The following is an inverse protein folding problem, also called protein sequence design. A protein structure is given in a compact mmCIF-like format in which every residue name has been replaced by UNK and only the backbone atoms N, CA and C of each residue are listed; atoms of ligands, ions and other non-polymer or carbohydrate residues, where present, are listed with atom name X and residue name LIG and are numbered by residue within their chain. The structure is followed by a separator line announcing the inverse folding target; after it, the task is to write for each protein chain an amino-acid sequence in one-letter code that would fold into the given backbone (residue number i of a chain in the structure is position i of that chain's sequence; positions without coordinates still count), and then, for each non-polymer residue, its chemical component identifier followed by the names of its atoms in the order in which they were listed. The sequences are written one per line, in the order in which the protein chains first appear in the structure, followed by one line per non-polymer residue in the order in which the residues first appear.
data_IF_109928768138
#
_entry.id   IF_109928768138
#
_cell.length_a   1.000
_cell.length_b   1.000
_cell.length_c   1.000
_cell.angle_alpha   90.00
_cell.angle_beta   90.00
_cell.angle_gamma   90.00
#
_symmetry.space_group_name_H-M   'P 1'
#
loop_
_entity.id
_entity.type
_entity.pdbx_description
1 polymer ?
#
# COMPACT_ATOMS: atom_id res chain seq x y z
N UNK A 1 -23.13 3.40 -16.08
CA UNK A 1 -21.86 3.91 -16.02
C UNK A 1 -21.32 4.49 -15.20
N UNK A 2 -20.04 4.73 -15.15
CA UNK A 2 -19.17 5.27 -13.75
C UNK A 2 -20.00 6.53 -13.52
N UNK A 3 -19.48 6.90 -11.80
CA UNK A 3 -19.86 8.81 -11.64
C UNK A 3 -18.67 9.16 -12.19
N UNK A 4 -18.51 10.27 -12.74
CA UNK A 4 -17.24 11.01 -13.10
C UNK A 4 -17.26 12.20 -12.07
N UNK A 5 -16.02 12.54 -11.36
CA UNK A 5 -15.74 13.40 -10.57
C UNK A 5 -14.15 14.24 -11.32
N UNK A 6 -14.10 15.33 -11.05
CA UNK A 6 -12.93 16.39 -11.77
C UNK A 6 -12.16 17.34 -11.10
N UNK A 7 -11.18 17.23 -10.42
CA UNK A 7 -10.48 18.10 -8.98
C UNK A 7 -9.16 18.42 -9.95
N UNK A 8 -9.32 19.60 -9.14
CA UNK A 8 -8.10 20.13 -9.82
C UNK A 8 -6.51 20.07 -9.13
N UNK A 9 -5.48 20.05 -9.05
CA UNK A 9 -4.87 19.83 -8.71
C UNK A 9 -4.59 21.04 -7.17
N UNK A 10 -4.64 20.15 -5.78
CA UNK A 10 -4.29 20.75 -5.03
C UNK A 10 -3.66 20.93 -4.27
N UNK A 11 -2.38 20.40 -4.45
CA UNK A 11 -0.88 19.80 -3.62
C UNK A 11 0.08 19.56 -5.19
N UNK A 12 1.33 20.81 -4.49
CA UNK A 12 2.08 20.08 -5.81
C UNK A 12 2.79 18.92 -5.15
N UNK A 13 3.96 18.50 -6.13
CA UNK A 13 4.84 17.07 -5.71
C UNK A 13 5.47 18.10 -4.92
N UNK A 14 5.76 19.38 -4.81
CA UNK A 14 7.22 19.44 -3.95
C UNK A 14 6.30 19.59 -2.57
N UNK A 15 5.36 20.38 -2.44
CA UNK A 15 4.24 20.26 -1.40
C UNK A 15 4.53 18.90 -0.66
N UNK A 16 3.49 17.88 -1.42
CA UNK A 16 3.72 16.75 -1.42
C UNK A 16 4.35 16.02 -0.45
N UNK A 17 5.87 16.34 -1.07
CA UNK A 17 6.82 15.42 0.09
C UNK A 17 7.06 16.09 1.14
N UNK A 18 6.93 17.21 1.89
CA UNK A 18 7.18 17.64 2.78
C UNK A 18 5.94 17.31 3.79
N UNK A 19 5.12 16.18 3.53
CA UNK A 19 4.39 15.55 4.11
C UNK A 19 4.55 14.11 4.29
N UNK A 20 5.72 13.04 3.84
CA UNK A 20 5.96 12.25 3.85
C UNK A 20 7.02 11.64 5.33
N UNK A 21 5.74 10.38 5.43
CA UNK A 21 6.20 10.30 7.65
C UNK A 21 5.66 10.79 8.52
N UNK A 22 4.67 11.67 7.94
CA UNK A 22 3.69 12.77 8.78
C UNK A 22 2.18 11.84 8.57
N UNK A 23 0.99 12.08 9.91
CA UNK A 23 0.17 11.42 9.76
C UNK A 23 -0.57 12.39 9.12
N UNK A 24 -1.61 11.81 7.83
CA UNK A 24 -2.83 12.42 7.56
C UNK A 24 -3.73 13.10 8.60
N UNK A 25 -3.70 14.50 8.58
CA UNK A 25 -4.52 15.55 9.37
C UNK A 25 -5.78 15.75 8.22
N UNK A 26 -7.09 16.26 9.17
CA UNK A 26 -8.00 16.70 8.76
C UNK A 26 -8.01 18.09 7.73
N UNK A 27 -6.60 18.60 8.29
CA UNK A 27 -7.13 19.75 6.81
C UNK A 27 -6.56 19.78 6.11
N UNK A 28 -5.58 18.60 5.60
CA UNK A 28 -5.15 17.93 4.40
C UNK A 28 -6.12 17.22 3.69
N UNK A 29 -7.79 16.66 3.94
CA UNK A 29 -8.90 16.20 3.15
C UNK A 29 -9.54 17.47 3.03
N UNK A 30 -9.33 18.08 1.39
CA UNK A 30 -10.36 18.98 0.71
C UNK A 30 -11.65 18.51 0.45
N UNK A 31 -11.45 16.96 -0.44
CA UNK A 31 -12.92 16.93 -0.60
C UNK A 31 -12.85 15.33 0.45
N UNK A 32 -14.34 15.13 0.09
CA UNK A 32 -14.62 13.46 1.21
C UNK A 32 -15.77 13.21 -0.28
N UNK A 33 -15.54 11.77 -0.88
CA UNK A 33 -16.54 11.02 -2.10
C UNK A 33 -16.60 9.95 -1.04
N UNK A 34 -18.34 9.76 -1.17
CA UNK A 34 -18.57 8.91 -0.43
C UNK A 34 -19.36 7.81 -1.93
N UNK A 35 -18.97 7.08 -2.18
CA UNK A 35 -19.01 6.58 -3.32
C UNK A 35 -20.16 5.76 -3.27
N UNK A 36 -21.73 6.06 -3.57
CA UNK A 36 -22.80 5.09 -3.68
C UNK A 36 -22.63 4.18 -4.94
N UNK A 37 -21.85 4.44 -6.36
CA UNK A 37 -21.71 3.58 -7.70
C UNK A 37 -20.48 3.92 -8.11
N UNK A 38 -19.84 3.50 -9.05
CA UNK A 38 -18.95 3.03 -9.71
C UNK A 38 -18.21 4.16 -9.73
N UNK A 39 -17.14 4.69 -9.50
CA UNK A 39 -16.79 6.25 -9.61
C UNK A 39 -15.17 6.20 -10.52
N UNK A 40 -15.34 7.58 -11.32
CA UNK A 40 -13.74 7.74 -11.57
C UNK A 40 -13.59 8.94 -11.36
N UNK A 41 -12.10 9.41 -10.68
CA UNK A 41 -11.47 10.60 -10.59
C UNK A 41 -10.93 11.40 -11.35
N UNK A 42 -11.03 11.76 -12.15
CA UNK A 42 -9.84 12.64 -13.08
C UNK A 42 -9.18 14.01 -12.55
N UNK A 43 -7.75 14.41 -12.40
CA UNK A 43 -7.17 15.24 -12.70
C UNK A 43 -7.92 16.39 -13.44
N UNK A 44 -8.06 17.69 -13.25
CA UNK A 44 -8.82 18.35 -13.98
C UNK A 44 -7.59 19.10 -14.35
N UNK A 45 -7.33 18.92 -16.28
CA UNK A 45 -6.41 19.78 -16.75
C UNK A 45 -6.99 20.89 -17.45
N UNK A 46 -6.31 21.96 -17.68
CA UNK A 46 -6.97 23.21 -18.98
C UNK A 46 -7.10 23.00 -19.92
N UNK A 47 -6.33 21.68 -20.90
CA UNK A 47 -6.18 21.32 -22.10
C UNK A 47 -7.77 20.42 -22.33
N UNK A 48 -8.68 20.77 -22.93
CA UNK A 48 -9.46 20.59 -24.03
C UNK A 48 -8.87 18.83 -24.36
N UNK A 49 -9.63 17.59 -23.79
CA UNK A 49 -9.56 16.37 -24.33
C UNK A 49 -8.35 15.53 -23.18
N UNK A 50 -7.86 15.99 -22.53
CA UNK A 50 -6.86 15.30 -21.51
C UNK A 50 -7.13 15.02 -20.28
N UNK A 51 -8.31 13.62 -19.84
CA UNK A 51 -8.40 13.21 -18.57
C UNK A 51 -7.33 12.47 -17.76
N UNK A 52 -6.37 12.53 -16.93
CA UNK A 52 -5.46 11.76 -16.87
C UNK A 52 -6.64 11.30 -15.33
N UNK A 53 -6.70 9.74 -14.95
CA UNK A 53 -7.21 9.01 -14.34
C UNK A 53 -6.07 9.36 -12.82
N UNK A 54 -6.78 10.05 -11.85
CA UNK A 54 -6.14 9.76 -10.21
C UNK A 54 -6.39 8.66 -9.55
N UNK A 55 -7.71 8.26 -9.83
CA UNK A 55 -8.18 7.12 -8.90
C UNK A 55 -9.47 6.57 -9.74
N UNK A 56 -10.08 5.60 -9.19
CA UNK A 56 -11.14 4.58 -9.91
C UNK A 56 -12.00 4.13 -8.23
N UNK A 57 -12.92 3.80 -8.09
CA UNK A 57 -13.60 3.20 -7.00
C UNK A 57 -14.34 1.86 -7.66
N UNK A 58 -14.16 1.05 -8.04
CA UNK A 58 -15.30 -0.32 -8.02
C UNK A 58 -15.68 -1.25 -6.71
N UNK A 59 -17.28 -1.06 -6.99
CA UNK A 59 -18.23 -1.41 -5.94
C UNK A 59 -18.12 -2.92 -6.14
N UNK A 60 -18.76 -3.77 -4.86
CA UNK A 60 -19.01 -4.53 -5.03
C UNK A 60 -18.45 -5.86 -5.96
N UNK A 61 -17.48 -5.53 -6.34
CA UNK A 61 -16.24 -6.66 -7.00
C UNK A 61 -15.71 -8.12 -6.34
N UNK A 62 -16.15 -8.22 -5.16
CA UNK A 62 -15.95 -9.77 -4.55
C UNK A 62 -17.25 -10.42 -4.42
N UNK A 63 -17.36 -11.21 -4.85
CA UNK A 63 -18.79 -12.49 -4.74
C UNK A 63 -18.46 -12.66 -3.30
N UNK A 64 -19.72 -13.07 -2.34
CA UNK A 64 -19.68 -13.19 -1.56
C UNK A 64 -18.86 -13.93 -0.55
N UNK A 65 -18.88 -15.38 -0.77
CA UNK A 65 -18.19 -16.18 -0.84
C UNK A 65 -16.45 -16.31 -0.79
N UNK A 66 -16.32 -15.61 -1.90
CA UNK A 66 -14.82 -14.97 -2.02
C UNK A 66 -14.50 -13.95 -1.12
N UNK A 67 -15.29 -12.92 -0.58
CA UNK A 67 -14.80 -11.88 0.69
C UNK A 67 -15.06 -12.62 1.83
N UNK A 68 -15.92 -13.41 2.14
CA UNK A 68 -16.05 -14.13 3.48
C UNK A 68 -14.01 -14.77 3.99
N UNK A 69 -13.75 -15.57 2.67
CA UNK A 69 -12.98 -16.49 2.89
C UNK A 69 -11.28 -15.64 2.96
N UNK A 70 -11.15 -14.32 2.07
CA UNK A 70 -10.22 -13.93 2.12
C UNK A 70 -10.20 -12.63 3.50
N UNK A 71 -11.24 -12.38 3.34
CA UNK A 71 -11.65 -11.39 4.96
C UNK A 71 -11.21 -12.43 6.39
N UNK A 72 -11.41 -13.81 6.46
CA UNK A 72 -10.93 -14.46 7.45
C UNK A 72 -9.26 -14.43 7.41
N UNK A 73 -8.97 -14.57 6.49
CA UNK A 73 -7.40 -14.91 5.99
C UNK A 73 -6.53 -13.53 6.27
N UNK A 74 -7.52 -12.41 6.10
CA UNK A 74 -6.49 -11.29 6.14
C UNK A 74 -6.56 -11.52 7.38
N UNK A 75 -7.49 -11.26 8.74
CA UNK A 75 -7.50 -11.50 10.04
C UNK A 75 -7.15 -12.34 11.02
N UNK A 76 -6.76 -13.27 9.97
CA UNK A 76 -5.74 -14.48 10.74
C UNK A 76 -4.04 -13.84 10.34
N UNK A 77 -3.64 -12.89 10.50
CA UNK A 77 -2.12 -12.24 9.84
C UNK A 77 -1.87 -11.48 10.79
N UNK A 78 -1.07 -12.10 11.65
CA UNK A 78 -0.88 -11.25 13.16
C UNK A 78 0.60 -10.66 13.09
N UNK A 79 1.19 -10.61 11.74
CA UNK A 79 3.10 -10.12 11.32
C UNK A 79 2.55 -8.98 11.39
N UNK A 80 3.82 -8.17 12.10
CA UNK A 80 4.08 -6.64 12.11
C UNK A 80 5.37 -6.18 11.18
N UNK A 81 5.46 -5.47 10.63
CA UNK A 81 6.89 -4.99 9.78
C UNK A 81 7.12 -3.92 10.63
N UNK A 82 8.60 -4.25 10.80
CA UNK A 82 9.48 -3.01 11.47
C UNK A 82 9.99 -2.31 10.56
N UNK A 83 10.12 -3.01 9.58
CA UNK A 83 10.85 -2.01 8.08
C UNK A 83 10.24 -1.26 7.62
N UNK A 84 9.02 -0.39 7.57
CA UNK A 84 8.28 0.63 6.99
C UNK A 84 8.47 1.68 7.85
N UNK A 85 9.59 2.34 8.32
CA UNK A 85 9.50 3.71 8.60
C UNK A 85 8.89 4.78 7.98
N UNK A 86 9.11 4.84 7.19
CA UNK A 86 7.78 6.16 6.67
C UNK A 86 6.77 6.10 7.05
N UNK A 87 6.18 4.52 6.57
CA UNK A 87 4.44 4.31 6.87
C UNK A 87 4.18 4.29 8.43
N UNK A 88 5.10 4.39 9.16
CA UNK A 88 5.08 3.60 10.48
C UNK A 88 4.79 5.47 11.04
N UNK A 89 4.60 6.64 10.37
CA UNK A 89 4.60 7.42 11.05
C UNK A 89 5.89 7.84 12.10
N UNK A 90 5.86 9.36 12.37
CA UNK A 90 6.63 10.21 13.52
C UNK A 90 7.11 8.86 14.71
N UNK A 91 8.16 8.99 15.03
CA UNK A 91 8.33 8.25 16.89
C UNK A 91 7.44 8.80 17.25
N UNK A 92 7.17 8.07 18.12
CA UNK A 92 5.98 8.53 19.60
C UNK A 92 7.51 8.25 20.80
N UNK A 93 7.98 9.10 20.92
CA UNK A 93 8.86 9.62 22.24
C UNK A 93 8.73 9.47 23.11
N UNK A 94 7.22 9.65 23.85
CA UNK A 94 6.68 9.56 25.15
C UNK A 94 6.20 7.95 25.16
N UNK A 95 5.82 7.30 24.42
CA UNK A 95 5.94 6.09 24.53
C UNK A 95 6.97 5.30 24.56
N UNK A 96 8.22 5.44 24.04
CA UNK A 96 9.52 4.72 24.95
C UNK A 96 10.00 5.50 25.86
N UNK A 97 9.32 6.96 26.10
CA UNK A 97 10.05 7.32 27.18
C UNK A 97 9.55 6.86 28.82
N UNK A 98 8.23 6.22 27.99
CA UNK A 98 7.26 5.73 29.27
C UNK A 98 7.81 4.16 29.38
N UNK A 99 8.03 3.50 28.17
CA UNK A 99 9.09 2.35 28.34
C UNK A 99 10.41 2.44 28.68
N UNK A 100 10.98 3.28 29.06
CA UNK A 100 12.46 3.38 29.99
C UNK A 100 13.26 2.84 28.76
N UNK A 101 12.50 2.97 27.38
CA UNK A 101 13.83 2.94 26.30
C UNK A 101 14.90 3.76 26.18
N UNK A 102 16.27 3.67 25.92
CA UNK A 102 17.46 4.73 26.06
C UNK A 102 17.27 4.73 24.27
N UNK A 103 17.59 5.59 23.78
CA UNK A 103 17.12 6.28 22.46
C UNK A 103 17.75 7.21 21.83
N UNK A 104 18.15 7.39 20.33
CA UNK A 104 18.79 8.49 19.84
C UNK A 104 18.33 8.35 18.64
N UNK A 105 17.26 9.53 18.63
CA UNK A 105 16.70 9.63 17.25
C UNK A 105 17.44 10.29 15.98
N UNK A 106 17.67 9.71 14.56
CA UNK A 106 18.28 9.61 13.80
C UNK A 106 17.38 10.43 12.61
N UNK A 107 16.15 10.38 12.69
CA UNK A 107 15.12 10.81 12.00
C UNK A 107 13.84 10.86 12.64
N UNK A 108 12.95 11.88 12.05
CA UNK A 108 11.73 11.65 12.80
C UNK A 108 10.79 10.38 12.84
N UNK A 109 11.20 9.54 11.87
CA UNK A 109 10.71 8.47 11.47
C UNK A 109 11.25 6.88 12.14
N UNK A 110 12.90 7.41 12.67
CA UNK A 110 13.63 6.25 12.94
C UNK A 110 14.54 6.52 14.37
N UNK A 111 15.11 6.00 15.24
CA UNK A 111 15.74 5.70 15.71
C UNK A 111 16.38 4.48 16.32
N UNK A 112 17.73 4.66 17.26
CA UNK A 112 18.41 3.69 17.79
C UNK A 112 18.33 3.54 18.97
N UNK A 113 18.41 1.96 19.75
CA UNK A 113 18.24 2.07 20.54
C UNK A 113 19.54 1.44 21.36
N UNK A 114 19.82 2.19 22.66
CA UNK A 114 20.85 1.91 23.74
C UNK A 114 21.24 0.94 24.89
N UNK A 115 21.32 -0.14 24.60
CA UNK A 115 21.17 -1.30 25.58
C UNK A 115 22.15 -0.93 26.84
N UNK A 116 21.96 -1.55 28.07
CA UNK A 116 23.19 -1.57 29.53
C UNK A 116 24.24 -1.17 29.34
N UNK A 117 24.83 -1.90 28.15
CA UNK A 117 25.99 -2.20 28.19
C UNK A 117 26.58 -0.97 26.86
N UNK A 118 25.99 -0.17 26.51
CA UNK A 118 26.36 1.43 25.89
C UNK A 118 26.04 0.39 24.27
N UNK A 119 26.02 -0.67 24.23
CA UNK A 119 25.66 -1.06 22.44
C UNK A 119 24.58 -0.60 22.01
N UNK A 120 24.34 -0.36 20.48
CA UNK A 120 23.66 0.27 19.98
C UNK A 120 23.22 -0.97 18.77
N UNK A 121 21.73 -0.55 18.55
CA UNK A 121 20.91 -1.20 17.16
C UNK A 121 20.04 0.06 16.45
N UNK A 122 19.98 -0.52 15.39
CA UNK A 122 19.36 0.25 14.72
C UNK A 122 18.08 -0.06 14.26
N UNK A 123 17.25 0.66 15.17
CA UNK A 123 15.62 0.28 14.92
C UNK A 123 14.89 1.44 13.80
N UNK A 124 14.85 1.17 12.24
CA UNK A 124 14.00 1.85 11.89
C UNK A 124 12.52 1.84 11.34
N UNK A 125 11.83 2.39 13.08
CA UNK A 125 10.63 3.01 12.94
C UNK A 125 9.65 3.20 14.75
N UNK A 126 8.84 4.16 13.94
CA UNK A 126 8.32 4.09 15.25
C UNK A 126 7.19 3.17 15.30
N UNK A 127 5.90 3.34 15.13
CA UNK A 127 5.05 2.51 15.42
C UNK A 127 5.21 0.98 14.63
N UNK A 128 4.54 -0.06 15.29
CA UNK A 128 4.18 -1.37 14.97
C UNK A 128 3.09 -1.16 14.17
N UNK A 129 3.30 -1.64 12.58
CA UNK A 129 2.27 -1.92 11.93
C UNK A 129 2.09 -3.34 11.38
N UNK A 130 0.78 -3.74 11.57
CA UNK A 130 0.35 -4.93 11.59
C UNK A 130 0.37 -4.95 9.66
N UNK A 131 1.37 -5.69 9.04
CA UNK A 131 1.82 -5.48 7.27
C UNK A 131 2.38 -6.68 6.85
N UNK A 132 1.95 -7.29 5.89
CA UNK A 132 2.46 -8.35 5.36
C UNK A 132 3.00 -8.25 3.74
N UNK A 133 3.83 -9.04 3.25
CA UNK A 133 4.50 -8.54 1.67
C UNK A 133 4.19 -10.19 1.45
N UNK A 134 3.25 -10.04 0.32
CA UNK A 134 3.11 -11.39 -0.46
C UNK A 134 3.59 -11.13 -1.49
N UNK A 135 3.50 -12.72 -2.73
CA UNK A 135 4.07 -12.91 -4.01
C UNK A 135 5.48 -12.56 -4.06
N UNK A 136 5.56 -11.97 -4.78
CA UNK A 136 7.58 -11.47 -5.49
C UNK A 136 8.50 -10.89 -4.87
N UNK A 137 9.36 -10.35 -4.44
CA UNK A 137 10.58 -9.60 -4.44
C UNK A 137 11.40 -9.60 -4.95
N UNK A 138 12.69 -8.42 -5.19
CA UNK A 138 13.87 -8.49 -5.60
C UNK A 138 14.25 -8.71 -4.31
N UNK A 139 15.62 -9.35 -4.25
CA UNK A 139 16.64 -9.43 -2.55
C UNK A 139 17.41 -7.91 -3.02
N UNK A 140 17.79 -7.28 -1.71
CA UNK A 140 18.10 -6.62 -1.68
C UNK A 140 19.69 -6.88 -1.98
N UNK A 141 20.02 -7.56 -1.12
CA UNK A 141 21.51 -7.83 -1.54
C UNK A 141 21.90 -8.38 -3.14
N UNK A 142 21.02 -9.57 -3.36
CA UNK A 142 20.97 -10.81 -4.16
C UNK A 142 20.68 -10.51 -5.79
N UNK A 143 19.65 -9.32 -5.51
CA UNK A 143 19.27 -9.04 -6.97
C UNK A 143 18.49 -10.13 -7.47
N UNK A 144 18.10 -11.27 -6.91
CA UNK A 144 17.02 -12.39 -7.75
C UNK A 144 16.01 -12.13 -6.91
N UNK A 145 15.03 -12.69 -8.28
CA UNK A 145 13.47 -12.77 -7.57
C UNK A 145 13.17 -13.90 -7.10
N UNK A 146 12.18 -13.79 -6.15
CA UNK A 146 11.96 -14.60 -4.88
C UNK A 146 10.68 -14.69 -4.36
N UNK A 147 9.74 -15.40 -4.20
CA UNK A 147 8.78 -15.59 -3.15
C UNK A 147 8.95 -14.91 -1.74
N UNK A 148 8.21 -14.19 -1.30
CA UNK A 148 8.53 -13.32 0.02
C UNK A 148 8.14 -14.42 1.04
N UNK A 149 9.04 -14.16 2.34
CA UNK A 149 8.86 -15.29 3.64
C UNK A 149 7.65 -15.63 3.95
N UNK A 150 6.89 -14.46 4.23
CA UNK A 150 5.64 -14.64 4.57
C UNK A 150 4.82 -15.94 3.38
N UNK A 151 5.00 -15.51 2.13
CA UNK A 151 4.12 -16.61 0.99
C UNK A 151 4.91 -17.94 0.86
N UNK A 152 6.01 -17.79 0.97
CA UNK A 152 7.08 -19.52 1.41
C UNK A 152 6.26 -20.18 2.79
N UNK A 153 6.04 -19.20 3.95
CA UNK A 153 5.73 -19.98 5.44
C UNK A 153 4.16 -20.64 4.80
N UNK A 154 3.59 -19.53 3.78
CA UNK A 154 1.69 -19.58 4.50
C UNK A 154 1.46 -19.76 3.20
N UNK A 155 1.69 -20.99 2.29
CA UNK A 155 1.57 -21.07 0.62
C UNK A 155 -0.09 -21.35 0.50
N UNK A 156 -1.29 -22.05 1.94
CA UNK A 156 -2.55 -21.83 1.38
C UNK A 156 -3.15 -20.51 1.58
N UNK A 157 -2.80 -19.75 2.82
CA UNK A 157 -3.12 -18.48 2.52
C UNK A 157 -2.80 -17.44 1.53
N UNK A 158 -1.68 -18.00 0.79
CA UNK A 158 -0.88 -17.17 -0.37
C UNK A 158 -2.06 -17.65 -1.63
N UNK A 159 -2.27 -18.77 -1.38
CA UNK A 159 -3.00 -19.01 -2.73
C UNK A 159 -4.58 -18.32 -2.81
N UNK A 160 -5.08 -18.42 -1.43
CA UNK A 160 -6.35 -17.47 -1.01
C UNK A 160 -6.32 -16.02 -1.38
N UNK A 161 -5.17 -15.59 -0.65
CA UNK A 161 -4.59 -13.94 -1.02
C UNK A 161 -4.69 -13.63 -2.49
N UNK A 162 -4.10 -14.47 -3.40
CA UNK A 162 -3.82 -14.23 -4.46
C UNK A 162 -4.78 -14.27 -5.51
N UNK A 163 -6.09 -14.57 -5.35
CA UNK A 163 -7.40 -14.22 -5.81
C UNK A 163 -7.79 -12.71 -5.72
N UNK A 164 -6.94 -11.74 -4.98
CA UNK A 164 -7.26 -10.21 -4.69
C UNK A 164 -6.99 -9.55 -5.82
N UNK A 165 -5.71 -9.57 -6.68
CA UNK A 165 -5.25 -8.89 -7.72
C UNK A 165 -5.66 -9.83 -8.51
N UNK A 166 -6.17 -11.43 -8.70
CA UNK A 166 -7.09 -10.91 -10.15
C UNK A 166 -7.97 -10.68 -10.22
N UNK A 167 -9.36 -10.67 -8.93
CA UNK A 167 -10.43 -9.99 -9.25
C UNK A 167 -10.38 -8.40 -9.41
N UNK A 168 -9.11 -7.88 -8.93
CA UNK A 168 -8.77 -6.48 -8.75
C UNK A 168 -8.81 -5.66 -10.37
N UNK A 169 -7.74 -7.13 -11.40
CA UNK A 169 -7.77 -6.68 -12.37
C UNK A 169 -8.86 -6.48 -13.28
N UNK A 170 -10.19 -7.48 -13.24
CA UNK A 170 -11.31 -7.11 -13.44
C UNK A 170 -11.63 -5.66 -13.29
N UNK A 171 -11.78 -5.44 -12.23
CA UNK A 171 -12.42 -3.96 -11.70
C UNK A 171 -11.54 -3.13 -12.66
N UNK A 172 -10.31 -2.93 -12.95
CA UNK A 172 -9.30 -1.89 -13.08
C UNK A 172 -9.14 -2.31 -14.31
N UNK A 173 -9.27 -3.36 -15.51
CA UNK A 173 -9.73 -3.38 -16.42
C UNK A 173 -11.08 -2.66 -16.95
N UNK A 174 -11.63 -2.46 -16.47
CA UNK A 174 -12.91 -2.03 -16.46
C UNK A 174 -13.48 -0.52 -16.67
N UNK A 175 -12.65 -0.07 -15.44
CA UNK A 175 -12.29 1.15 -14.82
C UNK A 175 -11.20 2.06 -15.31
N UNK A 176 -10.68 1.52 -16.02
CA UNK A 176 -9.06 2.46 -16.54
C UNK A 176 -8.21 1.35 -17.32
N UNK A 177 -9.28 1.54 -18.30
CA UNK A 177 -8.63 -0.13 -19.90
C UNK A 177 -7.30 0.48 -20.23
N UNK A 178 -6.71 1.70 -20.36
CA UNK A 178 -5.50 1.90 -21.29
C UNK A 178 -5.03 1.90 -20.04
N UNK A 179 -4.65 2.52 -19.05
CA UNK A 179 -3.71 2.18 -18.24
C UNK A 179 -3.53 0.65 -17.84
N UNK A 180 -4.90 0.08 -17.61
CA UNK A 180 -4.55 -1.36 -17.48
C UNK A 180 -3.79 -1.86 -18.78
N UNK A 181 -3.74 -1.97 -19.76
CA UNK A 181 -3.00 -2.38 -21.05
C UNK A 181 -2.01 -1.75 -21.13
N UNK A 182 -1.35 -0.92 -20.58
CA UNK A 182 0.12 -0.24 -20.66
C UNK A 182 0.19 -0.94 -19.26
N UNK A 183 0.34 -1.18 -18.63
CA UNK A 183 0.56 -2.00 -17.10
C UNK A 183 0.56 -3.50 -17.95
N UNK A 184 -0.24 -4.09 -18.23
CA UNK A 184 0.09 -5.35 -19.00
C UNK A 184 1.24 -5.82 -19.90
N UNK A 185 1.43 -4.50 -21.00
CA UNK A 185 1.94 -4.61 -21.73
C UNK A 185 3.77 -4.72 -20.90
N UNK A 186 3.41 -3.72 -20.46
CA UNK A 186 4.92 -3.70 -19.37
C UNK A 186 5.25 -4.88 -18.74
N UNK A 187 4.44 -5.61 -17.67
CA UNK A 187 4.70 -6.58 -16.93
C UNK A 187 4.43 -8.05 -18.30
N UNK A 188 4.09 -7.92 -19.19
CA UNK A 188 4.29 -9.37 -20.25
C UNK A 188 5.60 -8.70 -21.12
N UNK A 189 6.57 -7.78 -20.76
CA UNK A 189 7.45 -7.65 -21.49
C UNK A 189 8.87 -7.93 -20.52
N UNK A 190 8.69 -7.50 -19.15
CA UNK A 190 10.17 -6.95 -18.73
C UNK A 190 9.76 -8.25 -17.34
N UNK A 191 8.55 -8.67 -17.47
CA UNK A 191 8.35 -9.69 -15.67
C UNK A 191 7.89 -11.08 -16.59
N UNK A 192 9.12 -11.89 -16.06
CA UNK A 192 8.71 -13.34 -16.23
C UNK A 192 7.25 -13.98 -15.38
N UNK A 193 6.70 -14.48 -16.47
CA UNK A 193 5.34 -15.14 -16.02
C UNK A 193 5.19 -15.59 -14.38
N UNK A 194 6.33 -16.51 -14.40
CA UNK A 194 6.12 -17.19 -13.50
C UNK A 194 6.56 -16.20 -11.93
N UNK A 195 7.20 -15.22 -11.79
CA UNK A 195 7.09 -14.12 -11.09
C UNK A 195 6.28 -13.01 -11.07
N UNK A 196 4.77 -13.23 -12.01
CA UNK A 196 3.39 -12.52 -11.54
C UNK A 196 2.56 -13.18 -10.51
N UNK A 197 2.29 -12.34 -9.52
CA UNK A 197 0.86 -13.38 -9.17
C UNK A 197 -0.49 -13.71 -9.98
N UNK A 198 -0.42 -15.12 -10.07
CA UNK A 198 -1.56 -15.85 -11.29
C UNK A 198 -1.62 -15.46 -12.38
N UNK A 199 -0.17 -15.36 -13.18
CA UNK A 199 0.17 -14.59 -14.38
C UNK A 199 -0.14 -13.53 -14.78
N UNK A 200 -1.38 -12.70 -13.97
CA UNK A 200 -1.43 -11.43 -13.63
C UNK A 200 -0.58 -10.25 -14.37
N UNK A 201 -0.95 -8.74 -13.48
CA UNK A 201 0.07 -7.87 -14.04
C UNK A 201 0.87 -7.14 -12.65
N UNK A 202 0.63 -7.98 -11.45
CA UNK A 202 0.93 -7.78 -9.95
C UNK A 202 1.98 -8.79 -9.68
N UNK A 203 3.41 -8.35 -9.02
CA UNK A 203 4.36 -9.32 -9.04
C UNK A 203 4.16 -9.38 -7.35
N UNK A 204 3.65 -8.41 -6.56
CA UNK A 204 3.16 -8.07 -5.40
C UNK A 204 1.75 -7.74 -4.44
N UNK A 205 1.73 -8.16 -3.26
CA UNK A 205 0.17 -7.89 -2.83
C UNK A 205 0.97 -7.32 -1.42
N UNK A 206 0.67 -6.12 -1.09
CA UNK A 206 0.67 -5.65 0.59
C UNK A 206 -0.70 -5.70 1.55
N UNK A 207 -0.63 -6.40 2.43
CA UNK A 207 -2.41 -6.66 3.46
C UNK A 207 -1.21 -5.71 4.49
N UNK A 208 -2.49 -4.62 4.86
CA UNK A 208 -1.77 -3.88 5.93
C UNK A 208 -3.41 -3.87 6.45
N UNK A 209 -2.99 -4.32 8.34
CA UNK A 209 -4.45 -4.77 8.95
C UNK A 209 -4.41 -2.99 9.86
N UNK A 210 -5.53 -2.30 10.29
CA UNK A 210 -5.49 -1.25 10.94
C UNK A 210 -6.01 -1.73 12.20
N UNK A 211 -5.78 -1.15 13.26
CA UNK A 211 -6.31 -1.07 14.73
C UNK A 211 -7.80 -0.61 14.51
N UNK A 212 -8.95 -1.76 15.13
CA UNK A 212 -10.20 -1.76 15.20
C UNK A 212 -10.81 0.10 15.70
N UNK A 213 -9.81 1.04 16.55
CA UNK A 213 -10.03 1.92 16.77
C UNK A 213 -9.43 3.29 16.12
N UNK A 214 -9.07 2.54 14.80
CA UNK A 214 -8.22 3.70 13.76
C UNK A 214 -7.05 4.67 14.44
N UNK A 215 -6.45 3.87 15.22
CA UNK A 215 -5.18 4.74 15.50
C UNK A 215 -4.06 4.59 14.94
N UNK A 216 -3.95 3.70 13.97
CA UNK A 216 -2.81 3.21 13.01
C UNK A 216 -3.25 3.12 11.48
N UNK A 217 -3.66 4.05 11.23
CA UNK A 217 -3.67 4.72 9.71
C UNK A 217 -2.11 4.59 9.30
N UNK A 218 -1.78 4.59 8.49
CA UNK A 218 -0.45 4.51 7.40
C UNK A 218 -0.18 6.21 7.15
N UNK A 219 1.12 6.34 7.97
CA UNK A 219 1.35 8.12 7.12
C UNK A 219 1.38 7.97 5.74
N UNK A 220 1.81 9.47 5.12
CA UNK A 220 1.98 9.48 3.67
C UNK A 220 3.35 8.98 3.40
N UNK A 221 3.16 8.40 2.64
CA UNK A 221 4.24 7.34 1.57
C UNK A 221 4.77 7.40 0.30
N UNK A 222 5.43 7.44 0.07
CA UNK A 222 5.69 6.29 -1.74
C UNK A 222 6.13 4.98 -1.65
N UNK A 223 5.85 4.22 -2.26
CA UNK A 223 6.14 3.09 -2.95
C UNK A 223 6.85 3.10 -3.88
N UNK A 224 8.10 3.28 -3.34
CA UNK A 224 9.33 3.13 -4.24
C UNK A 224 9.35 2.33 -5.34
N UNK A 225 9.01 1.26 -5.42
CA UNK A 225 8.92 0.07 -6.48
C UNK A 225 7.89 -0.18 -7.39
N UNK A 226 6.61 0.85 -7.13
CA UNK A 226 5.57 0.69 -8.02
C UNK A 226 6.06 1.53 -9.45
N UNK A 227 5.33 1.00 -10.41
CA UNK A 227 5.70 1.37 -12.12
C UNK A 227 4.71 3.03 -11.61
N UNK A 228 5.91 3.82 -11.97
CA UNK A 228 5.34 5.21 -12.04
C UNK A 228 4.20 5.65 -13.16
N UNK A 229 4.05 5.20 -14.26
CA UNK A 229 3.07 5.33 -15.30
C UNK A 229 2.19 4.28 -14.76
N UNK A 230 1.60 3.55 -13.82
CA UNK A 230 0.44 2.30 -13.29
C UNK A 230 -0.24 3.15 -12.49
N UNK A 231 -1.57 2.16 -12.21
CA UNK A 231 -2.32 2.34 -10.68
C UNK A 231 -2.13 1.44 -10.28
N UNK A 232 -2.00 1.51 -9.00
CA UNK A 232 -1.96 0.38 -7.44
C UNK A 232 -3.31 0.62 -7.70
N UNK A 233 -3.84 -0.71 -7.10
CA UNK A 233 -5.11 -1.14 -6.94
C UNK A 233 -5.61 -1.51 -5.18
N UNK A 234 -6.10 -0.69 -4.73
CA UNK A 234 -6.42 -1.25 -3.16
C UNK A 234 -7.41 -1.87 -3.03
N UNK A 235 -7.86 -3.09 -2.49
CA UNK A 235 -9.39 -3.93 -1.66
C UNK A 235 -9.06 -3.50 -0.25
N UNK A 236 -9.93 -2.94 0.00
CA UNK A 236 -10.57 -2.63 1.39
C UNK A 236 -11.70 -4.04 2.17
N UNK A 237 -11.40 -4.70 3.26
CA UNK A 237 -12.39 -5.49 3.58
C UNK A 237 -12.48 -5.27 5.14
N UNK A 238 -13.94 -4.78 5.35
CA UNK A 238 -14.06 -4.70 6.56
C UNK A 238 -14.89 -5.05 7.66
#
# INVERSE_FOLDING_TARGET
MPREYAFPELMSFEESKELLGEWPESIHIKHWIDPKEDTIIYKQTGSLGEKPILGAIKKDVYMDADYEEIKECLMSIDETTTMRANCAGPIDTDELDRLGIKYELRTKNSYKTIDDKGRESMIAQGNPIHSVMMGYKRGRFTGKIDRSGWSKSNPEKNDILSRIPQINNIAYRELAPSYYEAQKKFAETYVEERFRIAGGIYTTLSANKYSQDGSQAMSYHIDSGDLPEGLITIANFI
#
